data_IF_877802839689
#
_entry.id   IF_877802839689
#
_cell.length_a   1.000
_cell.length_b   1.000
_cell.length_c   1.000
_cell.angle_alpha   90.00
_cell.angle_beta   90.00
_cell.angle_gamma   90.00
#
_symmetry.space_group_name_H-M   'P 1'
#
loop_
_entity.id
_entity.type
_entity.pdbx_description
1 polymer ?
#
# COMPACT_ATOMS: atom_id res chain seq x y z
N UNK A 1 -5.79 0.35 -50.05
CA UNK A 1 -5.44 0.88 -49.11
C UNK A 1 -4.26 0.36 -48.44
N UNK A 2 -3.56 0.98 -47.94
CA UNK A 2 -2.54 0.01 -47.49
C UNK A 2 -2.49 0.64 -45.39
N UNK A 3 -2.75 -0.42 -44.82
CA UNK A 3 -3.09 -0.90 -42.93
C UNK A 3 -1.35 -0.53 -42.80
N UNK A 4 -0.91 0.84 -42.75
CA UNK A 4 0.14 1.01 -41.72
C UNK A 4 0.35 0.42 -40.24
N UNK A 5 1.23 -0.81 -40.01
CA UNK A 5 1.59 -1.29 -39.11
C UNK A 5 2.27 -0.35 -38.23
N UNK A 6 2.23 0.15 -36.95
CA UNK A 6 3.12 1.23 -36.07
C UNK A 6 3.57 0.12 -34.67
N UNK A 7 4.48 -0.02 -35.30
CA UNK A 7 5.80 -0.64 -33.70
C UNK A 7 5.46 -0.05 -32.69
N UNK A 8 4.66 -0.77 -31.80
CA UNK A 8 4.95 -0.52 -30.38
C UNK A 8 6.30 -0.74 -30.19
N UNK A 9 7.03 0.49 -29.58
CA UNK A 9 8.47 0.31 -29.06
C UNK A 9 8.08 0.04 -27.59
N UNK A 10 8.41 -0.87 -26.83
CA UNK A 10 8.40 -1.27 -25.66
C UNK A 10 10.05 -0.62 -25.13
N UNK A 11 10.02 0.35 -24.53
CA UNK A 11 11.14 0.61 -23.71
C UNK A 11 11.33 -0.24 -22.10
N UNK A 12 12.06 -0.92 -22.22
CA UNK A 12 12.53 -1.54 -21.17
C UNK A 12 13.53 -1.38 -20.48
N UNK A 13 13.78 -0.24 -20.12
CA UNK A 13 14.97 0.38 -19.27
C UNK A 13 15.11 -0.09 -17.85
N UNK A 14 15.14 -0.91 -17.60
CA UNK A 14 15.75 -1.19 -16.04
C UNK A 14 16.97 -0.59 -16.08
N UNK A 15 17.48 0.56 -15.24
CA UNK A 15 18.66 1.17 -14.90
C UNK A 15 18.90 0.19 -13.06
N UNK A 16 19.74 -0.67 -13.53
CA UNK A 16 20.32 -1.64 -12.29
C UNK A 16 20.87 -0.60 -11.49
N UNK A 17 20.98 0.56 -10.78
CA UNK A 17 21.97 1.04 -10.06
C UNK A 17 22.89 -0.33 -9.19
N UNK A 18 23.82 -0.06 -10.06
CA UNK A 18 25.39 -1.11 -9.13
C UNK A 18 25.45 0.01 -8.02
N UNK A 19 24.89 -1.34 -6.75
CA UNK A 19 25.51 -0.67 -5.05
C UNK A 19 26.16 -2.02 -4.29
N UNK A 20 26.92 -1.26 -3.59
CA UNK A 20 28.07 -2.14 -2.86
C UNK A 20 27.81 -3.74 -3.19
N UNK A 21 29.10 -4.51 -3.43
CA UNK A 21 28.92 -5.82 -3.81
C UNK A 21 28.50 -6.81 -2.45
N UNK A 22 28.60 -5.87 -1.26
CA UNK A 22 28.07 -6.62 -0.13
C UNK A 22 26.38 -6.66 -0.03
N UNK A 23 25.97 -5.89 -0.58
CA UNK A 23 24.40 -5.86 -0.65
C UNK A 23 23.59 -6.62 -1.44
N UNK A 24 22.59 -7.59 -0.93
CA UNK A 24 21.85 -8.57 -1.59
C UNK A 24 20.49 -7.42 -1.65
N UNK A 25 20.55 -6.60 -2.90
CA UNK A 25 19.56 -5.93 -3.33
C UNK A 25 19.15 -6.82 -4.47
N UNK A 26 17.97 -7.23 -4.40
CA UNK A 26 17.01 -7.61 -5.66
C UNK A 26 15.73 -6.67 -6.00
N UNK A 27 15.96 -6.68 -7.52
CA UNK A 27 15.11 -5.93 -7.98
C UNK A 27 13.90 -6.81 -8.62
N UNK A 28 12.50 -6.60 -8.52
CA UNK A 28 11.27 -7.02 -9.27
C UNK A 28 10.76 -6.48 -10.00
N UNK A 29 10.39 -7.23 -11.15
CA UNK A 29 9.76 -5.65 -12.44
C UNK A 29 8.51 -6.41 -12.76
N UNK A 30 7.58 -5.41 -12.36
CA UNK A 30 6.31 -5.83 -12.94
C UNK A 30 5.61 -7.65 -12.33
N UNK A 31 6.08 -7.72 -11.38
CA UNK A 31 5.39 -9.40 -10.67
C UNK A 31 4.45 -8.81 -10.03
N UNK A 32 3.77 -8.07 -9.65
CA UNK A 32 2.75 -8.05 -8.25
C UNK A 32 1.82 -7.17 -9.31
N UNK A 33 0.50 -8.02 -10.03
CA UNK A 33 -0.50 -7.62 -10.81
C UNK A 33 -1.80 -6.74 -8.97
N UNK A 34 -1.63 -5.70 -8.74
CA UNK A 34 -2.41 -5.56 -7.69
C UNK A 34 -4.30 -5.58 -8.12
N UNK A 35 -4.97 -5.82 -7.49
CA UNK A 35 -6.27 -5.95 -7.27
C UNK A 35 -7.01 -4.66 -7.45
N UNK A 36 -6.17 -3.79 -6.68
CA UNK A 36 -6.99 -2.25 -6.45
C UNK A 36 -5.79 -1.45 -7.41
N UNK A 37 -6.30 -0.37 -7.62
CA UNK A 37 -5.35 0.35 -8.14
C UNK A 37 -4.21 1.10 -7.03
N UNK A 38 -2.90 1.43 -7.46
CA UNK A 38 -2.33 2.12 -6.65
C UNK A 38 -2.17 3.38 -6.37
N UNK A 39 -2.14 3.93 -5.82
CA UNK A 39 -1.84 5.36 -5.81
C UNK A 39 -0.76 6.22 -5.04
N UNK A 40 0.42 6.11 -5.34
CA UNK A 40 1.45 6.35 -3.99
C UNK A 40 1.32 7.91 -3.78
N UNK A 41 0.76 9.03 -4.39
CA UNK A 41 0.48 10.25 -4.43
C UNK A 41 -0.97 11.19 -3.96
N UNK A 42 -0.79 11.47 -2.95
CA UNK A 42 -1.57 12.55 -2.62
C UNK A 42 -1.59 14.24 -2.38
N UNK A 43 -2.37 15.23 -3.03
CA UNK A 43 -2.73 16.24 -2.53
C UNK A 43 -2.57 16.72 -0.59
N UNK A 44 -2.06 17.42 -1.06
CA UNK A 44 -2.59 18.27 0.88
C UNK A 44 -3.53 18.97 1.10
N UNK A 45 -4.38 18.67 1.98
CA UNK A 45 -5.42 19.28 1.92
C UNK A 45 -5.38 20.95 2.06
N UNK A 46 -4.51 20.92 2.96
CA UNK A 46 -4.42 22.72 3.70
C UNK A 46 -3.23 23.23 2.58
N UNK A 47 -2.72 22.92 1.93
CA UNK A 47 -1.19 23.15 0.97
C UNK A 47 -1.61 22.84 -0.63
N UNK A 48 -2.17 21.90 -0.98
CA UNK A 48 -2.74 21.62 -2.44
C UNK A 48 -1.13 21.01 -2.56
N UNK A 49 0.00 20.76 -2.02
CA UNK A 49 1.16 20.24 -2.38
C UNK A 49 1.39 18.53 -2.50
N UNK A 50 1.54 17.71 -3.40
CA UNK A 50 1.29 16.87 -3.78
C UNK A 50 2.81 16.05 -2.76
N UNK A 51 2.27 14.49 -1.87
CA UNK A 51 3.04 14.02 -1.10
C UNK A 51 2.50 13.03 -1.05
N UNK A 52 3.62 11.82 -0.76
CA UNK A 52 3.80 10.40 -0.73
C UNK A 52 2.70 10.10 -0.04
N UNK A 53 1.36 8.98 -0.25
CA UNK A 53 1.10 7.73 0.42
C UNK A 53 1.94 7.15 1.29
N UNK A 54 1.81 6.57 2.33
CA UNK A 54 2.65 5.37 2.94
C UNK A 54 2.08 4.38 2.55
N UNK A 55 3.21 3.36 1.98
CA UNK A 55 2.91 1.94 1.39
C UNK A 55 4.07 1.30 2.25
N UNK A 56 3.90 1.08 3.70
CA UNK A 56 4.89 0.41 4.67
C UNK A 56 4.68 -1.24 4.03
N UNK A 57 5.82 -1.97 4.14
CA UNK A 57 5.53 -3.53 3.81
C UNK A 57 6.67 -4.05 5.33
N UNK A 58 6.11 -5.35 5.34
CA UNK A 58 6.85 -5.88 6.42
C UNK A 58 6.64 -7.68 5.75
N UNK A 59 7.47 -8.50 6.70
CA UNK A 59 8.29 -9.36 6.35
C UNK A 59 7.54 -10.83 7.65
N UNK A 60 7.42 -12.24 7.48
CA UNK A 60 6.63 -12.59 8.48
C UNK A 60 8.43 -13.05 9.31
N UNK A 61 8.14 -13.74 10.38
CA UNK A 61 9.35 -14.23 11.37
C UNK A 61 10.23 -15.37 10.71
N UNK A 62 9.33 -16.01 9.44
CA UNK A 62 9.72 -17.08 9.05
C UNK A 62 10.08 -16.94 7.34
N UNK A 63 10.26 -15.30 7.04
CA UNK A 63 10.36 -15.07 6.07
C UNK A 63 9.36 -15.43 4.81
N UNK A 64 8.57 -16.70 4.70
CA UNK A 64 7.82 -17.16 4.07
C UNK A 64 6.36 -16.19 3.41
N UNK A 65 6.09 -15.28 4.26
CA UNK A 65 5.09 -14.55 3.60
C UNK A 65 5.25 -12.75 3.92
N UNK A 66 5.44 -11.56 2.75
CA UNK A 66 5.34 -10.91 3.06
C UNK A 66 4.22 -9.97 3.14
N UNK A 67 3.84 -8.61 3.55
CA UNK A 67 2.48 -8.00 3.27
C UNK A 67 3.15 -6.93 3.03
N UNK A 68 2.46 -5.82 1.94
CA UNK A 68 2.14 -4.59 1.42
C UNK A 68 1.15 -3.97 1.56
N UNK A 69 1.11 -2.97 2.24
CA UNK A 69 -0.24 -2.28 2.82
C UNK A 69 -0.16 -0.71 1.94
N UNK A 70 -1.49 -0.02 0.64
CA UNK A 70 -1.29 0.93 -0.01
C UNK A 70 -2.44 0.87 -0.02
N UNK A 71 -3.04 2.20 -0.71
CA UNK A 71 -4.69 2.55 -1.08
C UNK A 71 -4.67 2.88 -2.26
N UNK A 72 -6.15 2.81 -2.95
CA UNK A 72 -6.35 2.86 -3.84
C UNK A 72 -6.78 4.56 -4.30
N UNK A 73 -6.84 5.25 -5.35
CA UNK A 73 -7.21 6.49 -5.47
C UNK A 73 -8.51 6.74 -4.85
N UNK A 74 -9.61 5.97 -5.06
CA UNK A 74 -10.93 6.37 -4.48
C UNK A 74 -10.71 6.49 -2.82
N UNK A 75 -10.23 5.92 -1.49
CA UNK A 75 -9.68 5.74 -0.69
C UNK A 75 -10.83 5.17 0.38
N UNK A 76 -11.03 3.67 -0.92
CA UNK A 76 -12.23 2.80 -0.44
C UNK A 76 -11.42 2.23 1.14
N UNK A 77 -10.29 2.12 1.53
CA UNK A 77 -9.70 1.61 2.59
C UNK A 77 -8.09 1.40 2.50
N UNK A 78 -7.77 0.97 3.58
CA UNK A 78 -6.31 0.55 3.13
C UNK A 78 -6.12 -1.36 2.83
N UNK A 79 -5.41 -1.77 1.88
CA UNK A 79 -5.58 -3.16 1.38
C UNK A 79 -3.84 -3.59 1.62
N UNK A 80 -4.01 -4.87 2.17
CA UNK A 80 -2.56 -5.52 2.51
C UNK A 80 -2.80 -6.32 1.74
N UNK A 81 -2.21 -6.48 0.78
CA UNK A 81 -1.71 -7.87 -0.23
C UNK A 81 -0.44 -8.36 0.09
N UNK A 82 -0.77 -9.88 0.18
CA UNK A 82 -0.09 -11.07 1.12
C UNK A 82 0.87 -11.30 -0.25
N UNK A 83 2.48 -11.50 -0.40
CA UNK A 83 3.17 -11.83 -0.89
C UNK A 83 4.34 -13.25 -1.19
N UNK A 84 5.08 -13.43 -1.67
CA UNK A 84 5.94 -14.11 -1.42
C UNK A 84 7.59 -13.93 -1.76
N UNK A 85 7.80 -12.88 0.07
CA UNK A 85 9.01 -12.27 -0.32
C UNK A 85 10.38 -12.43 -1.87
N UNK A 86 10.55 -14.19 -1.55
CA UNK A 86 11.71 -14.50 -2.29
C UNK A 86 11.31 -14.27 -4.38
N UNK A 87 10.23 -13.69 -4.55
CA UNK A 87 9.77 -13.76 -6.06
C UNK A 87 8.88 -11.97 -5.64
N UNK A 88 8.44 -11.61 -5.15
CA UNK A 88 7.28 -10.62 -4.73
C UNK A 88 6.16 -10.93 -5.37
N UNK A 89 5.46 -12.23 -6.01
CA UNK A 89 4.52 -12.85 -6.42
C UNK A 89 3.48 -12.34 -5.34
N UNK A 90 1.85 -12.63 -6.02
CA UNK A 90 1.03 -12.90 -5.23
C UNK A 90 0.67 -13.84 -3.95
N UNK A 91 0.72 -13.95 -3.29
CA UNK A 91 0.95 -15.89 -2.43
C UNK A 91 -0.74 -15.77 -1.57
N UNK A 92 -1.64 -14.69 -1.71
CA UNK A 92 -3.18 -14.78 -1.52
C UNK A 92 -3.94 -13.62 -1.34
N UNK A 93 -5.40 -14.01 -1.36
CA UNK A 93 -6.29 -12.78 -0.96
C UNK A 93 -5.42 -11.61 -0.56
N UNK A 94 -5.98 -10.72 -1.03
CA UNK A 94 -5.85 -9.04 -0.33
C UNK A 94 -6.95 -8.60 0.83
N UNK A 95 -6.53 -8.38 1.76
CA UNK A 95 -7.50 -7.77 3.21
C UNK A 95 -7.34 -6.57 2.53
N UNK A 96 -8.58 -6.14 2.86
CA UNK A 96 -9.24 -4.54 2.85
C UNK A 96 -9.46 -4.23 4.06
N UNK A 97 -9.14 -3.69 5.01
CA UNK A 97 -9.99 -2.86 6.44
C UNK A 97 -10.29 -1.21 5.90
N UNK A 98 -10.96 -1.15 5.96
CA UNK A 98 -12.38 -0.24 5.25
C UNK A 98 -12.10 0.87 6.02
N UNK A 99 -12.55 2.11 5.49
CA UNK A 99 -12.41 3.35 6.06
C UNK A 99 -11.48 3.96 6.89
N UNK A 100 -10.26 3.15 6.46
CA UNK A 100 -9.18 3.60 6.79
C UNK A 100 -8.79 4.95 5.84
N UNK A 101 -7.89 5.58 6.39
CA UNK A 101 -7.06 6.65 5.28
C UNK A 101 -5.73 6.69 5.27
N UNK A 102 -4.82 6.31 6.01
CA UNK A 102 -3.36 5.88 5.98
C UNK A 102 -3.27 4.85 6.35
N UNK A 103 -1.97 3.94 5.91
CA UNK A 103 -1.43 2.97 6.47
C UNK A 103 0.00 3.65 7.07
N UNK A 104 -0.38 3.94 8.62
CA UNK A 104 1.01 4.76 9.01
C UNK A 104 2.43 3.41 9.32
N UNK A 105 1.86 2.12 9.29
CA UNK A 105 3.14 1.28 9.42
C UNK A 105 2.66 -0.08 9.73
N UNK A 106 3.01 -1.32 9.50
CA UNK A 106 2.80 -2.79 9.29
C UNK A 106 3.83 -3.59 10.34
N UNK A 107 3.25 -4.55 10.45
CA UNK A 107 3.80 -5.85 11.35
C UNK A 107 3.86 -6.85 11.29
N UNK A 108 4.47 -7.91 11.05
CA UNK A 108 4.42 -8.80 10.07
C UNK A 108 4.42 -9.99 11.34
N UNK A 109 3.34 -11.38 11.28
CA UNK A 109 3.67 -12.39 12.36
C UNK A 109 3.83 -13.84 11.37
N UNK A 110 4.12 -14.75 11.77
CA UNK A 110 3.80 -16.07 10.71
C UNK A 110 2.39 -16.13 10.25
N UNK A 111 1.84 -15.84 10.83
CA UNK A 111 -0.12 -16.39 10.75
C UNK A 111 -0.81 -14.88 10.67
N UNK A 112 -0.02 -14.02 10.55
CA UNK A 112 -0.91 -12.53 9.79
C UNK A 112 -0.44 -11.30 10.36
N UNK A 113 -0.79 -10.21 10.85
CA UNK A 113 -0.12 -8.59 10.80
C UNK A 113 -0.79 -7.97 11.60
N UNK A 114 -0.07 -6.96 12.25
CA UNK A 114 -0.58 -5.83 12.69
C UNK A 114 -0.68 -4.56 11.80
N UNK A 115 -1.49 -3.54 11.40
CA UNK A 115 -1.67 -2.22 11.10
C UNK A 115 -1.57 -1.19 11.92
N UNK A 116 -0.86 -0.39 11.64
CA UNK A 116 -0.98 1.07 12.26
C UNK A 116 -1.96 1.69 11.14
N UNK A 117 -3.44 2.30 11.38
CA UNK A 117 -4.02 2.92 10.53
C UNK A 117 -4.35 4.05 10.97
N UNK A 118 -4.74 4.93 9.94
CA UNK A 118 -5.84 6.16 10.66
C UNK A 118 -6.99 6.18 9.75
N UNK A 119 -7.69 5.88 10.93
CA UNK A 119 -9.43 6.27 10.89
C UNK A 119 -10.28 7.46 11.33
N UNK A 120 -11.01 7.71 10.79
CA UNK A 120 -11.79 8.66 10.92
C UNK A 120 -12.78 8.70 12.44
N UNK A 121 -12.02 9.78 13.29
CA UNK A 121 -12.79 10.04 14.49
C UNK A 121 -14.46 9.56 14.63
N UNK A 122 -15.09 8.76 15.27
CA UNK A 122 -16.58 8.57 15.28
C UNK A 122 -17.06 9.86 15.50
N UNK A 123 -18.48 9.90 14.37
CA UNK A 123 -19.16 11.31 14.81
C UNK A 123 -20.01 11.28 15.82
N UNK A 124 -20.07 10.64 16.69
CA UNK A 124 -19.93 10.75 18.22
C UNK A 124 -19.53 11.49 19.31
N UNK A 125 -17.79 11.69 18.67
CA UNK A 125 -17.47 11.84 19.48
C UNK A 125 -17.72 13.71 19.70
N UNK A 126 -17.23 14.03 21.23
CA UNK A 126 -17.89 15.02 21.58
C UNK A 126 -16.76 15.77 21.64
N UNK A 127 -16.69 17.31 21.32
CA UNK A 127 -15.45 18.06 21.03
C UNK A 127 -14.18 17.58 20.29
N UNK A 128 -14.58 16.46 19.20
CA UNK A 128 -13.52 16.54 18.09
C UNK A 128 -13.47 17.62 17.33
N UNK A 129 -12.59 17.47 16.74
CA UNK A 129 -11.67 18.39 15.95
C UNK A 129 -12.67 18.31 14.45
N UNK A 130 -12.96 19.99 13.73
CA UNK A 130 -13.46 19.63 12.68
C UNK A 130 -13.03 18.86 11.48
N UNK A 131 -13.96 17.57 10.59
CA UNK A 131 -13.30 17.11 9.68
C UNK A 131 -12.88 18.85 8.22
N UNK A 132 -11.40 17.52 7.38
CA UNK A 132 -11.45 18.60 6.86
C UNK A 132 -11.78 18.07 5.25
N UNK A 133 -11.71 18.90 4.27
CA UNK A 133 -12.23 18.12 2.47
C UNK A 133 -11.51 17.05 2.32
N UNK A 134 -9.80 16.52 3.18
CA UNK A 134 -9.31 15.48 2.92
C UNK A 134 -10.16 14.31 3.52
N UNK A 135 -10.82 14.16 4.62
CA UNK A 135 -11.17 13.39 5.37
C UNK A 135 -12.61 13.78 5.81
N UNK A 136 -13.48 13.60 5.13
CA UNK A 136 -15.19 13.85 5.03
C UNK A 136 -15.27 13.59 6.03
N UNK A 137 -15.10 12.31 6.62
CA UNK A 137 -15.72 11.05 7.71
C UNK A 137 -15.13 11.86 8.86
N UNK A 138 -14.13 12.55 9.02
CA UNK A 138 -13.51 13.20 10.42
C UNK A 138 -12.24 13.54 10.03
N UNK A 139 -11.98 14.09 11.47
CA UNK A 139 -10.18 14.17 11.59
C UNK A 139 -9.76 12.97 11.67
N UNK A 140 -8.73 11.76 11.22
CA UNK A 140 -8.12 10.74 11.21
C UNK A 140 -7.46 10.56 12.60
N UNK A 141 -7.62 9.47 13.49
CA UNK A 141 -7.12 9.03 14.85
C UNK A 141 -6.14 7.59 14.50
N UNK A 142 -4.77 7.50 15.31
CA UNK A 142 -4.32 6.18 14.73
C UNK A 142 -4.97 5.33 15.61
N UNK A 143 -5.14 3.82 15.07
CA UNK A 143 -5.90 2.88 15.54
C UNK A 143 -4.71 1.54 15.50
N UNK A 144 -4.80 0.27 15.66
CA UNK A 144 -4.17 -0.73 15.59
C UNK A 144 -5.19 -1.91 14.96
N UNK A 145 -5.27 -2.50 13.93
CA UNK A 145 -5.79 -3.54 13.13
C UNK A 145 -4.93 -4.55 13.83
N UNK A 146 -5.55 -5.85 14.10
CA UNK A 146 -4.85 -7.02 14.65
C UNK A 146 -5.85 -7.74 13.35
N UNK A 147 -4.75 -8.49 12.07
CA UNK A 147 -5.34 -9.52 11.21
C UNK A 147 -4.80 -10.86 11.77
N UNK A 148 -5.29 -12.20 12.08
CA UNK A 148 -5.22 -13.32 12.23
C UNK A 148 -5.56 -14.06 10.46
N UNK A 149 -4.93 -14.64 9.83
CA UNK A 149 -4.96 -15.41 8.94
C UNK A 149 -5.06 -17.00 9.63
N UNK A 150 -6.50 -17.65 9.02
CA UNK A 150 -6.74 -19.26 9.32
C UNK A 150 -5.58 -20.08 8.67
N UNK A 151 -5.05 -21.09 9.60
CA UNK A 151 -3.64 -21.86 9.12
C UNK A 151 -4.32 -23.02 8.56
#
# INVERSE_FOLDING_TARGET
MAKKIIPLIASTLAVVGAVDPTLKIKTFVDVMPLKWDFDPVKASYWTGLLHHRRTPFAVSRDGNTGYIAYLDPNGTGVHVQHIEPSTMNIKGPDVTIENVYEAGGIVAYNHGFALLGNEPIPSTTSNAPPSGTDYPQGTPVPAIYQIINDV
#
